data_IF_066121397682
#
_entry.id   IF_066121397682
#
_cell.length_a   1.000
_cell.length_b   1.000
_cell.length_c   1.000
_cell.angle_alpha   90.00
_cell.angle_beta   90.00
_cell.angle_gamma   90.00
#
_symmetry.space_group_name_H-M   'P 1'
#
loop_
_entity.id
_entity.type
_entity.pdbx_description
1 polymer ?
#
# COMPACT_ATOMS: atom_id res chain seq x y z
N UNK A 1 -8.87 9.70 -5.49
CA UNK A 1 -8.34 10.63 -4.99
C UNK A 1 -8.49 12.03 -5.90
N UNK A 2 -7.46 11.66 -7.09
CA UNK A 2 -7.24 13.23 -7.94
C UNK A 2 -8.84 13.47 -8.63
N UNK A 3 -9.55 12.90 -9.35
CA UNK A 3 -11.12 13.07 -9.63
C UNK A 3 -11.58 13.24 -8.40
N UNK A 4 -11.54 13.53 -7.72
CA UNK A 4 -12.37 14.35 -6.33
C UNK A 4 -11.82 15.67 -6.03
N UNK A 5 -10.67 16.02 -6.74
CA UNK A 5 -10.44 17.09 -6.83
C UNK A 5 -8.74 17.20 -5.77
N UNK A 6 -8.38 16.18 -5.08
CA UNK A 6 -7.59 16.34 -4.10
C UNK A 6 -5.98 16.51 -4.93
N UNK A 7 -4.91 17.02 -4.29
CA UNK A 7 -4.05 17.44 -5.15
C UNK A 7 -3.10 15.81 -4.81
N UNK A 8 -2.75 14.93 -5.71
CA UNK A 8 -1.85 13.68 -5.43
C UNK A 8 -0.27 13.27 -5.59
N UNK A 9 0.21 13.70 -4.53
CA UNK A 9 1.55 12.94 -4.75
C UNK A 9 1.64 11.30 -4.95
N UNK A 10 1.87 10.53 -6.16
CA UNK A 10 1.97 9.30 -6.45
C UNK A 10 3.56 8.45 -6.41
N UNK A 11 3.84 8.04 -5.48
CA UNK A 11 5.39 7.64 -5.07
C UNK A 11 5.18 5.88 -6.03
N UNK A 12 5.43 5.74 -7.20
CA UNK A 12 5.35 4.35 -8.00
C UNK A 12 7.05 4.10 -8.40
N UNK A 13 6.84 2.62 -7.93
CA UNK A 13 7.60 1.46 -8.08
C UNK A 13 7.52 1.33 -10.12
N UNK A 14 8.45 0.17 -10.45
CA UNK A 14 8.52 -0.04 -11.67
C UNK A 14 7.19 -0.32 -12.14
N UNK A 15 6.51 0.49 -13.83
CA UNK A 15 5.50 -0.03 -13.60
C UNK A 15 5.18 0.50 -15.10
N UNK A 16 4.21 -0.34 -16.31
CA UNK A 16 4.33 0.45 -17.59
C UNK A 16 2.94 1.19 -17.42
N UNK A 17 2.03 1.15 -16.06
CA UNK A 17 1.45 2.52 -16.01
C UNK A 17 1.66 3.52 -16.35
N UNK A 18 1.04 4.39 -16.78
CA UNK A 18 1.36 5.98 -16.96
C UNK A 18 -0.12 6.89 -16.46
N UNK A 19 0.21 7.58 -14.94
CA UNK A 19 -0.59 8.35 -14.62
C UNK A 19 -0.90 9.55 -15.68
N UNK A 20 -2.54 9.48 -16.00
CA UNK A 20 -2.34 11.05 -17.12
C UNK A 20 -3.34 11.80 -16.50
N UNK A 21 -3.78 11.73 -15.10
CA UNK A 21 -4.64 13.02 -14.60
C UNK A 21 -4.10 13.86 -14.06
N UNK A 22 -4.56 14.75 -14.54
CA UNK A 22 -4.46 16.56 -13.38
C UNK A 22 -4.31 16.52 -12.53
N UNK A 23 -3.32 17.07 -11.22
CA UNK A 23 -3.33 17.02 -10.32
C UNK A 23 -2.34 15.81 -9.56
N UNK A 24 -1.88 14.78 -10.50
CA UNK A 24 -0.62 13.92 -9.92
C UNK A 24 0.93 14.58 -10.17
N UNK A 25 1.24 14.73 -9.50
CA UNK A 25 2.55 14.80 -8.98
C UNK A 25 3.52 13.45 -9.04
N UNK A 26 4.17 12.89 -9.97
CA UNK A 26 4.59 11.56 -10.00
C UNK A 26 6.35 11.38 -9.68
N UNK A 27 6.45 10.80 -8.17
CA UNK A 27 7.60 10.55 -7.93
C UNK A 27 7.65 8.97 -8.48
N UNK A 28 8.79 8.83 -9.52
CA UNK A 28 9.15 7.44 -9.79
C UNK A 28 10.55 7.12 -9.33
N UNK A 29 10.06 6.00 -8.46
CA UNK A 29 11.10 5.34 -7.57
C UNK A 29 11.64 3.88 -8.35
N UNK A 30 12.69 3.16 -7.93
CA UNK A 30 13.39 2.11 -8.41
C UNK A 30 13.56 1.35 -7.18
N UNK A 31 14.11 1.31 -6.11
CA UNK A 31 13.92 0.30 -4.92
C UNK A 31 13.08 0.72 -3.84
N UNK A 32 13.33 -0.06 -2.83
CA UNK A 32 11.80 -0.12 -1.59
C UNK A 32 12.72 1.21 -0.69
N UNK A 33 13.81 1.49 -0.48
CA UNK A 33 14.93 2.38 0.45
C UNK A 33 14.13 3.69 -0.32
N UNK A 34 14.37 3.31 -2.00
CA UNK A 34 13.71 5.14 -2.44
C UNK A 34 12.46 5.75 -2.26
N UNK A 35 11.48 4.72 -1.98
CA UNK A 35 10.32 4.68 -1.96
C UNK A 35 10.13 4.99 -0.59
N UNK A 36 10.97 4.60 0.62
CA UNK A 36 10.60 4.89 2.11
C UNK A 36 10.90 6.36 1.91
N UNK A 37 12.14 6.88 1.36
CA UNK A 37 12.60 8.17 1.44
C UNK A 37 11.69 9.41 1.00
N UNK A 38 10.92 8.63 -0.28
CA UNK A 38 10.05 9.92 -0.88
C UNK A 38 8.59 9.60 0.14
N UNK A 39 8.03 8.87 0.36
CA UNK A 39 7.05 8.93 1.42
C UNK A 39 7.35 9.28 2.45
N UNK A 40 8.60 9.18 3.37
CA UNK A 40 8.80 9.77 4.28
C UNK A 40 9.06 11.73 4.23
N UNK A 41 9.16 11.87 3.00
CA UNK A 41 9.55 13.30 2.76
C UNK A 41 8.09 13.75 2.57
N UNK A 42 6.99 13.12 1.77
CA UNK A 42 5.83 13.82 1.20
C UNK A 42 5.13 14.08 2.61
N UNK A 43 4.88 12.54 3.34
CA UNK A 43 3.83 12.25 4.45
C UNK A 43 3.56 13.70 5.37
N UNK A 44 5.04 14.24 6.06
CA UNK A 44 4.46 15.42 6.72
C UNK A 44 3.32 16.80 6.33
N UNK A 45 3.09 16.58 4.85
CA UNK A 45 2.44 17.69 4.06
C UNK A 45 1.59 17.43 3.77
N UNK A 46 1.05 15.90 3.98
CA UNK A 46 -0.17 15.12 3.28
C UNK A 46 -1.06 14.69 4.65
N UNK A 47 -2.40 15.27 4.06
CA UNK A 47 -3.96 14.61 4.73
C UNK A 47 -4.06 13.14 4.82
N UNK A 48 -3.49 12.91 4.00
CA UNK A 48 -3.89 10.97 3.81
C UNK A 48 -2.65 10.20 3.15
N UNK A 49 -2.63 9.33 3.59
CA UNK A 49 -1.85 8.32 2.73
C UNK A 49 -2.57 7.00 2.68
N UNK A 50 -2.22 6.53 1.50
CA UNK A 50 -2.99 5.35 1.11
C UNK A 50 -1.88 4.27 0.13
N UNK A 51 -1.21 3.28 1.06
CA UNK A 51 -0.08 2.31 0.83
C UNK A 51 -0.67 1.21 0.43
N UNK A 52 -0.40 1.27 -1.51
CA UNK A 52 -0.69 0.01 -1.88
C UNK A 52 -0.24 -0.42 -2.70
N UNK A 53 0.80 -0.33 -2.36
CA UNK A 53 2.20 -0.87 -3.16
C UNK A 53 2.65 -2.09 -2.44
N UNK A 54 2.99 -3.22 -2.95
CA UNK A 54 3.38 -4.55 -2.79
C UNK A 54 5.14 -4.68 -2.08
N UNK A 55 5.58 -3.69 -1.35
CA UNK A 55 6.78 -3.28 -1.33
C UNK A 55 7.24 -5.05 -0.98
N UNK A 56 8.83 -5.37 -1.05
CA UNK A 56 9.24 -6.42 -0.97
C UNK A 56 10.06 -6.34 0.52
N UNK A 57 9.64 -7.52 1.35
CA UNK A 57 10.16 -7.18 2.70
C UNK A 57 11.73 -7.19 2.92
N UNK A 58 12.20 -8.25 1.93
CA UNK A 58 13.84 -8.20 1.77
C UNK A 58 14.51 -7.83 0.67
N UNK A 59 15.92 -7.55 0.71
CA UNK A 59 16.57 -6.59 -0.01
C UNK A 59 18.29 -7.71 -0.25
N UNK A 60 19.00 -7.85 -1.45
CA UNK A 60 19.81 -8.16 -0.97
C UNK A 60 21.00 -7.17 0.15
N UNK A 61 21.76 -8.11 0.41
CA UNK A 61 22.73 -7.08 1.31
C UNK A 61 24.04 -6.29 0.39
N UNK A 62 24.12 -7.29 -0.68
CA UNK A 62 25.25 -6.58 -1.93
C UNK A 62 24.17 -6.79 -3.21
N UNK A 63 24.81 -5.79 -4.04
CA UNK A 63 24.35 -5.61 -4.83
C UNK A 63 25.47 -5.64 -6.07
N UNK A 64 25.47 -6.69 -7.12
CA UNK A 64 26.41 -6.92 -8.14
C UNK A 64 26.33 -5.89 -9.04
N UNK A 65 27.52 -5.03 -9.11
CA UNK A 65 28.04 -4.05 -10.29
C UNK A 65 27.87 -4.80 -11.77
N UNK A 66 28.69 -6.15 -11.78
CA UNK A 66 28.47 -6.64 -13.01
C UNK A 66 27.44 -7.81 -12.90
N UNK A 67 27.06 -8.51 -14.25
CA UNK A 67 26.77 -10.08 -14.58
C UNK A 67 27.24 -10.75 -13.82
N UNK A 68 26.81 -11.22 -12.96
CA UNK A 68 27.25 -13.29 -11.97
C UNK A 68 27.27 -13.57 -13.03
N UNK A 69 28.83 -14.36 -13.25
CA UNK A 69 28.67 -15.76 -13.96
C UNK A 69 28.48 -17.29 -13.59
N UNK A 70 28.12 -18.07 -13.74
CA UNK A 70 27.52 -18.89 -13.62
C UNK A 70 29.22 -19.53 -13.03
N UNK A 71 29.19 -20.00 -11.85
CA UNK A 71 31.23 -20.57 -11.37
C UNK A 71 30.27 -21.79 -10.41
N UNK A 72 29.01 -21.97 -10.25
CA UNK A 72 28.77 -23.65 -9.32
C UNK A 72 26.96 -23.90 -9.55
N UNK A 73 27.15 -24.90 -9.55
CA UNK A 73 25.38 -25.49 -9.70
C UNK A 73 24.22 -24.28 -8.80
N UNK A 74 25.01 -24.25 -7.54
CA UNK A 74 24.23 -23.48 -6.36
C UNK A 74 24.80 -22.11 -6.82
N UNK A 75 23.99 -20.63 -6.14
CA UNK A 75 23.85 -19.33 -5.77
C UNK A 75 23.18 -19.25 -4.54
N UNK A 76 24.37 -18.59 -3.56
CA UNK A 76 23.25 -18.40 -2.37
C UNK A 76 22.96 -16.74 -1.87
N UNK A 77 22.18 -16.13 -2.14
CA UNK A 77 22.11 -14.79 -1.74
C UNK A 77 22.04 -13.98 -0.16
N UNK A 78 22.48 -13.61 0.21
CA UNK A 78 22.07 -13.10 1.74
C UNK A 78 21.24 -12.02 1.56
N UNK A 79 20.44 -11.98 2.17
CA UNK A 79 19.30 -11.00 2.82
C UNK A 79 18.76 -10.28 3.51
N UNK A 80 18.79 -8.92 3.34
CA UNK A 80 18.37 -8.11 4.87
C UNK A 80 16.89 -7.01 4.61
N UNK A 81 16.00 -6.86 5.89
CA UNK A 81 14.96 -6.82 5.80
C UNK A 81 14.89 -5.22 5.18
N UNK A 82 13.38 -5.22 4.19
CA UNK A 82 13.80 -3.63 4.10
C UNK A 82 12.96 -2.89 4.91
N UNK A 83 12.95 -1.19 5.03
CA UNK A 83 12.51 -0.72 6.04
C UNK A 83 10.82 -0.88 5.54
N UNK A 84 9.83 -0.79 6.87
CA UNK A 84 8.54 -1.18 7.22
C UNK A 84 8.02 0.61 6.64
N UNK A 85 7.38 1.11 5.56
CA UNK A 85 6.99 2.04 5.13
C UNK A 85 5.60 2.42 6.65
N UNK A 86 4.49 1.49 6.01
CA UNK A 86 3.70 1.74 6.58
C UNK A 86 3.72 1.98 7.92
N UNK A 87 4.40 1.10 8.90
CA UNK A 87 4.64 1.08 10.32
C UNK A 87 5.47 2.91 10.61
N UNK A 88 6.45 2.65 9.84
CA UNK A 88 7.37 4.14 10.21
C UNK A 88 6.33 5.37 9.88
N UNK A 89 5.42 5.76 8.76
CA UNK A 89 4.13 6.68 8.46
C UNK A 89 3.29 6.52 10.11
N UNK A 90 2.87 5.23 10.09
CA UNK A 90 1.50 5.17 11.63
C UNK A 90 2.78 5.83 12.87
N UNK A 91 4.10 5.14 13.13
CA UNK A 91 5.06 5.91 14.17
C UNK A 91 5.17 7.51 14.11
N UNK A 92 5.05 7.98 12.68
CA UNK A 92 5.25 9.63 12.42
C UNK A 92 3.90 10.32 12.62
N UNK A 93 2.79 9.80 12.37
CA UNK A 93 1.46 10.25 11.96
C UNK A 93 0.88 11.40 12.83
N UNK A 94 0.35 12.43 12.12
CA UNK A 94 -0.50 13.26 13.42
C UNK A 94 -1.82 13.16 13.34
N UNK A 95 -2.46 13.31 14.50
CA UNK A 95 -3.65 13.16 14.67
C UNK A 95 -4.91 13.56 13.85
N UNK A 96 -4.77 14.30 12.83
CA UNK A 96 -5.51 14.91 11.90
C UNK A 96 -5.60 13.88 10.47
N UNK A 97 -4.13 13.29 10.34
CA UNK A 97 -4.08 12.36 9.41
C UNK A 97 -4.72 11.22 9.64
N UNK A 98 -5.01 10.60 8.14
CA UNK A 98 -5.18 9.52 7.82
C UNK A 98 -4.45 8.34 6.97
N UNK A 99 -4.13 7.50 7.95
CA UNK A 99 -3.59 6.43 7.05
C UNK A 99 -4.04 5.37 6.42
N UNK A 100 -4.15 4.85 5.44
CA UNK A 100 -4.77 3.33 4.70
C UNK A 100 -3.62 2.35 4.38
N UNK A 101 -3.67 0.93 4.96
CA UNK A 101 -3.02 -0.07 4.41
C UNK A 101 -3.63 -1.08 3.91
N UNK A 102 -3.24 -1.92 3.20
CA UNK A 102 -3.59 -2.82 2.60
C UNK A 102 -2.94 -4.34 2.87
N UNK A 103 -3.65 -5.53 3.19
CA UNK A 103 -3.95 -6.12 2.93
C UNK A 103 -3.35 -7.41 2.18
N UNK A 104 -3.15 -8.14 2.21
CA UNK A 104 -3.14 -9.43 0.80
C UNK A 104 -2.58 -10.55 1.39
N UNK A 105 -4.02 -11.57 1.95
CA UNK A 105 -3.94 -12.49 2.73
C UNK A 105 -4.47 -13.82 2.28
N UNK A 106 -4.22 -14.99 2.99
CA UNK A 106 -4.77 -16.68 2.44
C UNK A 106 -5.39 -17.38 3.83
N UNK A 107 -4.78 -17.00 4.49
CA UNK A 107 -5.21 -17.76 6.16
C UNK A 107 -5.34 -16.54 7.32
N UNK A 108 -6.15 -17.04 8.11
CA UNK A 108 -6.51 -16.00 9.41
C UNK A 108 -6.65 -14.50 8.93
N UNK A 109 -7.18 -14.02 7.32
CA UNK A 109 -6.96 -12.96 6.85
C UNK A 109 -7.78 -11.82 8.10
N UNK A 110 -8.90 -12.09 8.80
CA UNK A 110 -9.50 -10.90 9.59
C UNK A 110 -8.34 -10.64 10.83
N UNK A 111 -7.82 -11.37 11.39
CA UNK A 111 -6.78 -11.26 12.46
C UNK A 111 -5.49 -10.59 11.86
N UNK A 112 -4.82 -11.14 10.80
CA UNK A 112 -3.52 -10.49 10.24
C UNK A 112 -4.18 -9.21 9.52
N UNK A 113 -5.37 -8.63 9.37
CA UNK A 113 -5.75 -7.32 8.64
C UNK A 113 -6.03 -6.36 10.34
N UNK A 114 -6.47 -7.16 11.39
CA UNK A 114 -6.95 -6.08 12.40
C UNK A 114 -5.14 -6.48 13.09
N UNK A 115 -4.49 -6.67 13.60
CA UNK A 115 -3.35 -6.88 13.71
C UNK A 115 -2.19 -6.03 13.05
N UNK A 116 -2.70 -5.80 11.49
CA UNK A 116 -1.56 -4.74 10.92
C UNK A 116 -2.23 -3.07 11.00
N UNK A 117 -3.53 -3.31 11.52
CA UNK A 117 -4.60 -2.13 11.73
C UNK A 117 -3.96 -1.43 13.10
N UNK A 118 -4.02 -2.45 14.26
CA UNK A 118 -3.15 -2.15 15.09
C UNK A 118 -1.62 -1.88 15.28
N UNK A 119 -0.74 -2.31 14.93
CA UNK A 119 1.09 -2.46 14.97
C UNK A 119 1.01 -1.71 13.93
N UNK A 120 0.58 -1.07 12.95
CA UNK A 120 1.35 -0.30 12.36
C UNK A 120 0.73 1.37 12.44
N UNK A 121 -0.32 1.34 13.48
CA UNK A 121 -1.04 2.53 13.81
C UNK A 121 -2.02 3.28 12.46
N UNK A 122 -2.34 2.35 11.66
CA UNK A 122 -3.44 2.55 10.70
C UNK A 122 -4.37 3.03 11.08
N UNK A 123 -5.47 4.07 10.07
CA UNK A 123 -7.00 4.42 10.36
C UNK A 123 -7.75 3.10 9.58
N UNK A 124 -7.40 2.53 8.72
CA UNK A 124 -7.84 1.95 8.09
C UNK A 124 -6.99 0.83 7.23
N UNK A 125 -7.81 -0.39 7.08
CA UNK A 125 -6.79 -1.52 6.24
C UNK A 125 -7.61 -1.88 5.37
N UNK A 126 -7.22 -2.01 3.75
CA UNK A 126 -8.01 -2.55 3.32
C UNK A 126 -7.51 -4.24 2.92
N UNK A 127 -8.41 -5.39 3.03
CA UNK A 127 -8.14 -6.55 3.40
C UNK A 127 -8.49 -7.16 1.66
N UNK A 128 -7.44 -7.62 0.62
CA UNK A 128 -7.80 -8.62 -0.03
C UNK A 128 -7.88 -9.79 -0.26
N UNK A 129 -8.87 -11.11 -0.19
CA UNK A 129 -8.61 -12.04 -0.12
C UNK A 129 -7.91 -12.77 -1.10
N UNK A 130 -6.66 -14.04 -1.43
CA UNK A 130 -6.64 -14.47 -2.34
C UNK A 130 -7.17 -16.23 -2.88
N UNK A 131 -8.03 -16.26 -1.39
CA UNK A 131 -8.71 -17.13 -1.16
C UNK A 131 -10.48 -17.02 -2.04
N UNK A 132 -10.66 -16.13 -2.68
CA UNK A 132 -11.54 -15.45 -3.39
C UNK A 132 -11.32 -15.46 -5.11
N UNK A 133 -12.07 -16.41 -5.83
CA UNK A 133 -11.99 -16.13 -7.08
C UNK A 133 -12.01 -15.43 -8.22
N UNK A 134 -11.11 -14.94 -9.26
CA UNK A 134 -10.87 -13.73 -9.77
C UNK A 134 -10.84 -12.66 -8.83
N UNK A 135 -9.72 -13.06 -7.33
CA UNK A 135 -9.18 -11.42 -6.85
C UNK A 135 -7.74 -11.37 -6.99
N UNK A 136 -6.85 -10.73 -6.51
CA UNK A 136 -5.44 -11.02 -6.33
C UNK A 136 -4.55 -10.19 -7.84
N UNK A 137 -3.52 -11.05 -7.81
CA UNK A 137 -2.64 -9.97 -9.18
C UNK A 137 -3.22 -10.20 -10.28
N UNK A 138 -2.88 -9.71 -10.87
CA UNK A 138 -3.34 -10.20 -12.59
C UNK A 138 -4.83 -10.27 -13.03
N UNK A 139 -5.55 -10.39 -12.07
CA UNK A 139 -7.21 -9.98 -12.46
C UNK A 139 -7.77 -8.71 -12.44
N UNK A 140 -8.55 -8.11 -13.63
CA UNK A 140 -9.38 -6.97 -13.39
C UNK A 140 -9.94 -6.18 -12.24
N UNK A 141 -10.86 -7.77 -11.78
CA UNK A 141 -11.55 -7.62 -10.92
C UNK A 141 -10.68 -7.99 -9.13
N UNK A 142 -11.81 -7.23 -8.09
CA UNK A 142 -11.09 -7.70 -6.77
C UNK A 142 -12.88 -7.58 -5.75
N UNK A 143 -12.48 -8.39 -4.66
CA UNK A 143 -12.86 -7.99 -3.39
C UNK A 143 -12.53 -7.96 -2.60
N UNK A 144 -13.02 -7.36 -1.77
CA UNK A 144 -11.94 -6.34 -0.35
C UNK A 144 -13.26 -6.68 0.88
N UNK A 145 -12.61 -6.10 2.45
CA UNK A 145 -13.08 -5.79 3.08
C UNK A 145 -12.16 -5.23 3.87
N UNK A 146 -12.90 -3.55 4.52
CA UNK A 146 -12.28 -2.56 5.02
C UNK A 146 -12.42 -2.74 6.38
N UNK A 147 -11.58 -2.69 7.23
CA UNK A 147 -11.40 -2.54 8.38
C UNK A 147 -10.90 -1.25 9.32
N UNK A 148 -12.04 -0.75 9.90
CA UNK A 148 -11.49 0.82 10.85
C UNK A 148 -11.27 0.86 11.82
N UNK A 149 -10.26 1.24 12.35
CA UNK A 149 -9.92 1.85 13.48
C UNK A 149 -11.13 2.09 14.78
N UNK A 150 -11.85 2.49 14.58
CA UNK A 150 -13.17 2.25 15.45
C UNK A 150 -14.34 1.10 15.32
N UNK A 151 -13.51 0.19 14.67
CA UNK A 151 -14.15 -1.28 14.80
C UNK A 151 -15.29 -1.52 13.91
N UNK A 152 -15.23 -1.00 12.85
CA UNK A 152 -16.10 -0.93 11.75
C UNK A 152 -15.08 -2.08 10.99
N UNK A 153 -16.19 -3.03 10.62
CA UNK A 153 -15.51 -4.10 9.21
C UNK A 153 -16.86 -4.07 8.18
N UNK A 154 -16.48 -3.38 6.91
CA UNK A 154 -17.26 -3.29 5.97
C UNK A 154 -16.94 -4.23 4.61
N UNK A 155 -18.14 -4.94 4.34
CA UNK A 155 -17.17 -6.06 2.96
C UNK A 155 -18.02 -5.43 1.93
N UNK A 156 -17.57 -5.82 0.88
CA UNK A 156 -17.38 -5.40 -0.46
C UNK A 156 -17.94 -6.91 -1.14
N UNK A 157 -18.66 -6.81 -2.50
CA UNK A 157 -19.06 -7.60 -3.16
C UNK A 157 -17.62 -7.49 -4.02
N UNK A 158 -17.76 -8.58 -4.81
CA UNK A 158 -16.75 -8.73 -6.27
C UNK A 158 -17.35 -7.89 -7.13
N UNK A 159 -15.61 -6.52 -7.84
CA UNK A 159 -16.03 -5.78 -8.37
C UNK A 159 -14.85 -5.45 -9.41
N UNK A 160 -15.27 -4.19 -10.55
CA UNK A 160 -13.84 -3.95 -10.87
C UNK A 160 -12.83 -3.14 -9.84
N UNK A 161 -11.19 -3.19 -10.49
CA UNK A 161 -10.65 -2.64 -9.55
C UNK A 161 -10.85 -1.14 -9.54
N UNK A 162 -11.51 -0.42 -10.84
CA UNK A 162 -11.53 0.93 -10.57
C UNK A 162 -12.93 1.26 -9.69
N UNK A 163 -14.10 0.61 -9.73
CA UNK A 163 -15.46 0.73 -8.59
C UNK A 163 -14.73 -0.07 -6.77
N UNK A 164 -13.87 -0.33 -6.87
CA UNK A 164 -13.06 -1.00 -5.82
C UNK A 164 -12.51 -0.10 -5.35
N UNK A 165 -11.56 0.98 -5.70
CA UNK A 165 -10.69 2.04 -6.09
C UNK A 165 -12.09 3.25 -5.73
N UNK A 166 -13.42 3.54 -6.06
CA UNK A 166 -13.94 4.11 -5.65
C UNK A 166 -14.47 3.87 -4.49
N UNK A 167 -15.22 2.42 -3.79
CA UNK A 167 -15.11 2.39 -2.53
C UNK A 167 -14.57 3.00 -1.75
N UNK A 168 -13.24 2.81 -2.19
CA UNK A 168 -12.07 2.85 -0.69
C UNK A 168 -12.21 3.95 -0.76
N UNK A 169 -12.29 5.37 -1.48
CA UNK A 169 -11.68 6.36 -1.52
C UNK A 169 -13.19 7.11 -0.87
N UNK A 170 -15.25 6.32 -1.04
CA UNK A 170 -15.71 7.16 -0.24
C UNK A 170 -15.63 6.86 0.82
N UNK A 171 -14.83 5.31 1.67
CA UNK A 171 -14.82 5.30 2.88
C UNK A 171 -14.28 6.44 3.50
N UNK A 172 -12.97 6.74 3.31
CA UNK A 172 -11.65 7.79 2.88
C UNK A 172 -12.49 9.13 3.31
N UNK A 173 -13.42 9.56 2.43
CA UNK A 173 -14.09 10.74 2.33
C UNK A 173 -15.15 10.69 3.58
N UNK A 174 -16.04 9.69 3.81
CA UNK A 174 -16.35 9.24 4.53
C UNK A 174 -15.84 9.76 6.67
N UNK A 175 -14.56 9.39 6.53
CA UNK A 175 -13.81 9.35 7.78
C UNK A 175 -13.20 10.13 7.99
N UNK A 176 -13.26 11.05 7.25
CA UNK A 176 -12.37 12.75 7.23
C UNK A 176 -13.48 13.53 7.82
N UNK A 177 -14.93 13.63 6.90
CA UNK A 177 -16.03 14.24 7.67
C UNK A 177 -16.18 13.54 9.35
N UNK A 178 -16.18 12.60 9.89
CA UNK A 178 -16.29 12.32 11.00
C UNK A 178 -15.16 12.52 12.14
N UNK A 179 -14.46 13.22 11.13
CA UNK A 179 -13.09 13.55 12.40
C UNK A 179 -13.36 15.31 12.75
N UNK A 180 -14.00 15.90 11.87
CA UNK A 180 -14.48 17.23 11.91
C UNK A 180 -15.50 17.82 13.09
#
# INVERSE_FOLDING_TARGET
LARRGAEVHLVLGPSSIKPALPGIYLHKVQTADQMFQVCMQEFPAADIAVMAAAVADYTPVETATEKIKKQSDNLTIALTKTKDILKSLGEKKRADQLLVGFALETTNERAYALGKLASKNADMVVLNSLNDEGAGFGHDTNKITIFEKNGNEIPFGRKSKQQVAKDIVDRIAASLINRQ
#
